data_IF_914041578125
#
_entry.id   IF_914041578125
#
_cell.length_a   1.000
_cell.length_b   1.000
_cell.length_c   1.000
_cell.angle_alpha   90.00
_cell.angle_beta   90.00
_cell.angle_gamma   90.00
#
_symmetry.space_group_name_H-M   'P 1'
#
loop_
_entity.id
_entity.type
_entity.pdbx_description
1 polymer ?
#
# COMPACT_ATOMS: atom_id res chain seq x y z
N UNK A 1 7.08 11.25 -14.81
CA UNK A 1 6.09 12.37 -14.49
C UNK A 1 5.15 12.06 -12.98
N UNK A 2 4.66 10.69 -13.00
CA UNK A 2 3.51 10.10 -12.01
C UNK A 2 4.62 10.33 -10.78
N UNK A 3 6.00 10.50 -10.45
CA UNK A 3 6.79 10.53 -9.30
C UNK A 3 7.04 11.88 -8.80
N UNK A 4 6.73 12.88 -10.34
CA UNK A 4 7.02 14.10 -10.03
C UNK A 4 4.97 14.74 -9.48
N UNK A 5 4.45 14.19 -9.94
CA UNK A 5 2.90 14.81 -9.43
C UNK A 5 2.95 14.24 -7.74
N UNK A 6 3.28 13.11 -7.83
CA UNK A 6 2.85 12.23 -6.37
C UNK A 6 4.00 13.16 -5.52
N UNK A 7 4.91 13.49 -5.82
CA UNK A 7 5.79 14.35 -4.83
C UNK A 7 5.43 15.91 -4.57
N UNK A 8 4.83 16.52 -5.18
CA UNK A 8 3.96 17.32 -5.64
C UNK A 8 2.63 17.49 -4.55
N UNK A 9 2.30 16.39 -4.81
CA UNK A 9 1.03 16.16 -3.84
C UNK A 9 1.46 15.63 -2.63
N UNK A 10 2.61 15.16 -1.96
CA UNK A 10 2.93 14.32 -0.94
C UNK A 10 3.03 15.86 -0.22
N UNK A 11 3.70 17.22 -0.36
CA UNK A 11 3.65 17.94 0.00
C UNK A 11 2.89 18.52 0.90
N UNK A 12 1.32 18.52 -0.08
CA UNK A 12 0.09 19.15 0.41
C UNK A 12 -0.19 17.88 1.51
N UNK A 13 -0.04 16.38 1.32
CA UNK A 13 -0.92 15.54 1.90
C UNK A 13 -0.35 15.15 3.04
N UNK A 14 0.96 15.09 3.31
CA UNK A 14 1.81 14.97 4.43
C UNK A 14 1.13 14.91 5.44
N UNK A 15 1.13 14.55 6.97
CA UNK A 15 0.31 15.13 8.33
C UNK A 15 1.16 16.18 8.93
N UNK A 16 -0.01 17.07 8.76
CA UNK A 16 -1.69 16.91 9.13
C UNK A 16 -1.99 17.41 7.68
N UNK A 17 -2.87 16.68 7.05
CA UNK A 17 -3.45 16.25 5.57
C UNK A 17 -3.75 17.87 4.98
N UNK A 18 -3.56 18.13 4.04
CA UNK A 18 -4.52 19.47 3.71
C UNK A 18 -5.20 19.40 2.62
N UNK A 19 -4.82 18.35 1.46
CA UNK A 19 -5.62 17.90 0.52
C UNK A 19 -5.96 16.11 0.73
N UNK A 20 -6.83 15.55 0.36
CA UNK A 20 -7.16 13.98 0.09
C UNK A 20 -7.11 13.55 -1.17
N UNK A 21 -6.43 12.57 -1.49
CA UNK A 21 -6.23 12.20 -3.05
C UNK A 21 -7.71 11.88 -3.94
N UNK A 22 -8.59 11.17 -3.05
CA UNK A 22 -9.61 10.62 -3.32
C UNK A 22 -9.61 9.69 -4.36
N UNK A 23 -10.52 8.93 -4.47
CA UNK A 23 -11.05 7.99 -5.56
C UNK A 23 -10.36 8.22 -7.00
N UNK A 24 -10.43 9.10 -7.32
CA UNK A 24 -9.69 9.35 -8.76
C UNK A 24 -8.40 9.30 -8.57
N UNK A 25 -7.68 9.85 -7.46
CA UNK A 25 -6.48 9.90 -7.67
C UNK A 25 -5.77 8.31 -7.34
N UNK A 26 -5.98 7.45 -6.45
CA UNK A 26 -6.19 5.97 -5.82
C UNK A 26 -6.36 5.16 -7.12
N UNK A 27 -7.50 5.31 -7.64
CA UNK A 27 -7.99 4.07 -8.77
C UNK A 27 -7.00 4.62 -9.48
N UNK A 28 -6.74 5.66 -10.38
CA UNK A 28 -6.08 6.08 -11.73
C UNK A 28 -4.66 5.78 -11.41
N UNK A 29 -3.88 5.55 -10.54
CA UNK A 29 -2.20 5.30 -9.88
C UNK A 29 -2.64 4.11 -10.03
N UNK A 30 -3.62 2.90 -9.07
CA UNK A 30 -3.60 1.57 -8.81
C UNK A 30 -3.51 1.48 -10.61
N UNK A 31 -4.51 1.52 -11.42
CA UNK A 31 -4.90 1.40 -13.01
C UNK A 31 -3.05 1.53 -13.43
N UNK A 32 -3.10 2.38 -13.66
CA UNK A 32 -1.64 2.97 -14.57
C UNK A 32 -0.68 1.86 -14.00
N UNK A 33 -0.24 1.81 -13.07
CA UNK A 33 0.83 0.96 -12.13
C UNK A 33 0.17 -0.75 -12.63
N UNK A 34 -0.34 -0.97 -12.06
CA UNK A 34 -0.84 -2.50 -12.65
C UNK A 34 -0.80 -3.08 -14.84
N UNK A 35 -1.42 -1.73 -15.74
CA UNK A 35 -1.18 -2.00 -16.72
C UNK A 35 -0.08 -1.77 -17.04
N UNK A 36 1.31 -0.62 -16.68
CA UNK A 36 2.57 -0.80 -16.97
C UNK A 36 3.29 -2.17 -16.94
N UNK A 37 2.87 -2.98 -15.35
CA UNK A 37 3.55 -4.05 -14.88
C UNK A 37 3.27 -4.79 -15.51
N UNK A 38 1.76 -5.43 -16.21
CA UNK A 38 1.20 -5.93 -17.72
C UNK A 38 2.45 -6.22 -18.84
N UNK A 39 2.10 -4.59 -19.28
CA UNK A 39 2.92 -4.27 -20.50
C UNK A 39 4.52 -4.35 -20.54
N UNK A 40 5.00 -4.58 -19.61
CA UNK A 40 6.57 -4.84 -19.55
C UNK A 40 6.60 -6.03 -19.19
N UNK A 41 5.63 -7.21 -18.89
CA UNK A 41 5.32 -8.39 -18.24
C UNK A 41 6.35 -8.75 -16.64
N UNK A 42 6.52 -7.86 -15.86
CA UNK A 42 7.01 -7.75 -14.59
C UNK A 42 5.75 -7.92 -13.47
N UNK A 43 4.90 -8.96 -13.71
CA UNK A 43 3.40 -9.33 -12.76
C UNK A 43 4.17 -9.12 -11.00
N UNK A 44 5.55 -10.45 -11.43
CA UNK A 44 5.82 -10.93 -10.11
C UNK A 44 6.64 -9.69 -9.65
N UNK A 45 7.17 -9.00 -10.05
CA UNK A 45 8.26 -8.10 -9.64
C UNK A 45 7.58 -6.84 -9.18
N UNK A 46 6.14 -6.32 -10.20
CA UNK A 46 5.60 -5.32 -9.26
C UNK A 46 4.50 -5.86 -8.15
N UNK A 47 4.50 -7.55 -7.81
CA UNK A 47 3.47 -7.88 -6.56
C UNK A 47 4.61 -7.59 -5.47
N UNK A 48 5.51 -8.22 -5.96
CA UNK A 48 6.62 -7.81 -4.31
C UNK A 48 6.84 -6.57 -4.28
N UNK A 49 7.11 -5.11 -5.33
CA UNK A 49 7.45 -4.13 -5.16
C UNK A 49 6.08 -3.08 -4.27
N UNK A 50 5.07 -3.34 -4.88
CA UNK A 50 3.20 -3.44 -4.45
C UNK A 50 3.36 -4.10 -3.35
N UNK A 51 3.81 -5.07 -2.49
CA UNK A 51 3.34 -5.86 -1.48
C UNK A 51 3.00 -4.83 0.14
N UNK A 52 3.35 -3.82 0.16
CA UNK A 52 2.72 -3.09 1.05
C UNK A 52 1.03 -2.59 0.77
N UNK A 53 0.56 -2.23 -0.74
CA UNK A 53 -1.04 -2.75 -1.29
C UNK A 53 -1.74 -3.99 -1.38
N UNK A 54 -0.63 -4.78 -1.35
CA UNK A 54 -0.98 -6.53 -1.19
C UNK A 54 -1.31 -6.85 0.54
N UNK A 55 -0.75 -6.61 0.87
CA UNK A 55 -1.10 -6.82 2.21
C UNK A 55 -2.25 -5.90 3.02
N UNK A 56 -2.51 -5.05 2.63
CA UNK A 56 -3.83 -4.45 3.23
C UNK A 56 -4.94 -4.93 2.69
N UNK A 57 -5.17 -5.32 1.02
CA UNK A 57 -5.99 -6.00 0.41
C UNK A 57 -6.54 -7.21 1.51
N UNK A 58 -5.27 -7.83 1.61
CA UNK A 58 -4.95 -9.54 1.74
C UNK A 58 -5.44 -9.20 3.87
N UNK A 59 -5.32 -7.76 4.50
CA UNK A 59 -6.11 -7.66 5.30
C UNK A 59 -7.11 -7.32 5.92
N UNK A 60 -7.93 -7.14 4.92
CA UNK A 60 -9.36 -6.91 4.64
C UNK A 60 -10.45 -8.04 4.04
N UNK A 61 -9.84 -8.82 3.17
CA UNK A 61 -9.90 -10.13 2.58
C UNK A 61 -10.22 -11.09 3.90
N UNK A 62 -9.24 -11.20 4.73
CA UNK A 62 -8.82 -12.25 5.77
C UNK A 62 -10.03 -11.61 6.81
N UNK A 63 -9.78 -10.28 7.28
CA UNK A 63 -11.14 -10.13 8.17
C UNK A 63 -12.33 -9.88 7.71
N UNK A 64 -12.62 -10.26 6.51
CA UNK A 64 -14.52 -10.25 6.34
C UNK A 64 -14.56 -11.78 5.99
N UNK A 65 -13.92 -12.52 5.56
CA UNK A 65 -13.68 -13.76 5.05
C UNK A 65 -13.75 -14.25 6.91
N UNK A 66 -12.95 -14.23 8.10
CA UNK A 66 -13.23 -14.26 9.27
C UNK A 66 -14.43 -14.17 10.05
N UNK A 67 -14.72 -12.93 9.62
CA UNK A 67 -16.25 -12.20 10.32
C UNK A 67 -17.75 -13.00 9.53
N UNK A 68 -17.15 -13.40 8.44
CA UNK A 68 -18.49 -14.11 7.89
C UNK A 68 -18.64 -15.61 8.37
N UNK A 69 -17.56 -15.70 8.96
CA UNK A 69 -17.52 -17.63 8.72
C UNK A 69 -17.51 -18.02 10.15
N UNK A 70 -16.94 -17.23 11.12
CA UNK A 70 -16.39 -17.37 12.48
C UNK A 70 -17.14 -16.19 13.23
N UNK A 71 -17.80 -15.20 13.21
CA UNK A 71 -18.00 -13.83 13.59
C UNK A 71 -16.88 -13.51 14.40
N UNK A 72 -15.92 -13.51 14.16
CA UNK A 72 -14.28 -12.88 15.05
C UNK A 72 -13.69 -12.48 13.92
N UNK A 73 -13.30 -10.89 14.77
CA UNK A 73 -12.34 -9.98 14.56
C UNK A 73 -10.80 -10.97 14.31
N UNK A 74 -10.34 -10.94 13.25
CA UNK A 74 -8.55 -11.45 13.04
C UNK A 74 -7.85 -9.81 13.57
N UNK A 75 -8.03 -8.72 12.90
CA UNK A 75 -7.20 -7.35 13.73
C UNK A 75 -8.32 -6.60 14.02
N UNK A 76 -7.74 -5.89 14.88
CA UNK A 76 -8.76 -4.99 15.83
C UNK A 76 -9.45 -4.35 14.78
N UNK A 77 -9.08 -3.65 13.37
CA UNK A 77 -9.97 -3.49 12.63
C UNK A 77 -8.87 -3.48 11.26
N UNK A 78 -9.53 -3.57 9.62
CA UNK A 78 -8.91 -3.80 8.61
C UNK A 78 -9.02 -2.31 7.86
N UNK A 79 -8.54 -1.59 7.13
CA UNK A 79 -7.43 -2.37 6.67
C UNK A 79 -6.20 -2.37 7.56
N UNK A 80 -4.93 -2.58 7.55
CA UNK A 80 -3.93 -3.11 8.67
C UNK A 80 -3.46 -1.68 9.10
N UNK A 81 -3.02 -0.72 8.72
CA UNK A 81 -2.93 0.51 9.47
C UNK A 81 -3.67 1.12 10.50
N UNK A 82 -4.67 0.80 10.25
CA UNK A 82 -5.72 1.14 11.36
C UNK A 82 -5.78 -0.08 12.51
N UNK A 83 -5.23 -1.22 12.28
CA UNK A 83 -4.90 -2.18 13.45
C UNK A 83 -3.72 -1.86 14.13
N UNK A 84 -2.80 -1.07 13.71
CA UNK A 84 -1.48 -0.31 14.12
C UNK A 84 -1.94 0.78 14.84
N UNK A 85 -3.19 1.59 14.55
CA UNK A 85 -3.47 3.12 15.05
C UNK A 85 -4.20 2.54 16.29
N UNK A 86 -4.84 1.42 16.10
CA UNK A 86 -5.84 1.20 17.77
C UNK A 86 -4.82 0.43 18.53
N UNK A 87 -3.96 -0.35 18.39
CA UNK A 87 -2.78 -0.49 18.91
C UNK A 87 -2.04 0.72 19.60
N UNK A 88 -2.16 1.89 19.25
CA UNK A 88 -2.11 3.10 20.35
C UNK A 88 -0.58 3.94 19.15
N UNK A 89 -0.40 3.09 18.38
CA UNK A 89 0.54 4.23 17.33
C UNK A 89 0.16 5.51 16.95
N UNK A 90 0.39 6.50 17.02
CA UNK A 90 0.66 7.78 16.02
C UNK A 90 0.38 7.18 14.70
N UNK A 91 -0.57 8.36 14.08
CA UNK A 91 -0.22 8.09 12.32
C UNK A 91 0.73 8.36 11.60
N UNK A 92 1.47 9.38 11.94
CA UNK A 92 3.02 9.55 11.07
C UNK A 92 3.88 8.51 11.39
N UNK A 93 3.87 7.65 12.73
CA UNK A 93 4.59 6.30 12.69
C UNK A 93 4.52 5.10 11.96
N UNK A 94 2.81 5.19 11.57
CA UNK A 94 2.45 3.98 10.64
C UNK A 94 3.08 3.90 9.33
N UNK A 95 2.40 6.09 9.12
CA UNK A 95 2.96 6.14 7.54
C UNK A 95 4.83 6.01 7.54
N UNK A 96 5.58 6.53 8.33
CA UNK A 96 6.78 6.31 7.93
C UNK A 96 7.36 5.04 7.83
N UNK A 97 6.80 4.15 8.95
CA UNK A 97 7.12 2.74 8.52
C UNK A 97 6.54 1.97 7.61
N UNK A 98 5.70 2.32 7.39
CA UNK A 98 5.01 1.51 5.62
C UNK A 98 6.19 2.22 4.49
N UNK A 99 6.42 3.18 4.14
CA UNK A 99 7.45 3.76 4.02
C UNK A 99 8.49 2.73 3.84
N UNK A 100 9.10 3.25 4.53
CA UNK A 100 10.39 2.05 4.90
C UNK A 100 10.44 0.98 4.35
N UNK A 101 8.93 0.14 4.84
CA UNK A 101 8.57 -1.46 4.18
C UNK A 101 8.51 -1.21 2.50
N UNK A 102 7.93 -0.65 2.13
CA UNK A 102 7.93 -0.30 0.68
C UNK A 102 9.19 -0.19 0.09
N UNK A 103 9.84 0.87 0.46
CA UNK A 103 11.55 0.93 0.10
C UNK A 103 12.11 -0.23 0.10
N UNK A 104 12.10 -1.02 1.44
CA UNK A 104 12.94 -2.17 0.86
C UNK A 104 12.29 -3.13 -0.05
N UNK A 105 10.99 -3.35 0.18
CA UNK A 105 9.92 -4.34 -1.24
C UNK A 105 10.67 -4.03 -2.32
N UNK A 106 10.65 -2.24 -2.93
CA UNK A 106 11.07 -2.19 -3.96
C UNK A 106 12.52 -2.44 -4.23
N UNK A 107 13.39 -2.59 -3.26
CA UNK A 107 14.69 -2.56 -3.12
C UNK A 107 14.99 -4.93 -3.39
N UNK A 108 14.15 -5.30 -2.83
CA UNK A 108 14.21 -6.77 -3.21
C UNK A 108 13.67 -7.03 -4.52
N UNK A 109 12.47 -6.43 -4.92
CA UNK A 109 12.35 -6.38 -6.31
C UNK A 109 12.38 -5.88 -7.52
N UNK A 110 13.54 -5.11 -7.34
CA UNK A 110 14.65 -4.49 -8.37
C UNK A 110 16.27 -6.19 -8.20
N UNK A 111 16.46 -6.16 -6.99
CA UNK A 111 17.26 -7.61 -6.94
C UNK A 111 16.88 -8.57 -7.64
N UNK A 112 15.89 -8.88 -7.52
CA UNK A 112 15.15 -10.23 -8.65
C UNK A 112 15.13 -10.31 -9.87
N UNK A 113 15.51 -8.37 -10.30
CA UNK A 113 15.21 -8.67 -11.88
C UNK A 113 17.51 -8.89 -12.43
N UNK A 114 17.71 -9.02 -11.27
CA UNK A 114 19.23 -9.68 -11.95
C UNK A 114 19.02 -10.96 -12.16
N UNK A 115 18.14 -12.35 -11.27
CA UNK A 115 18.56 -13.26 -11.08
C UNK A 115 17.97 -14.13 -12.44
N UNK A 116 17.45 -13.11 -13.37
CA UNK A 116 17.54 -14.10 -14.53
C UNK A 116 18.17 -13.65 -15.91
#
# INVERSE_FOLDING_TARGET
>A
AMVGAGLGFLWFNTYPAQVFMGDVGALSLGAKLGVIAVIVRQELVFFIMSGLFVVETLSVMIQVVSYKTRGKRVFRMAPIHHHFELKGWPEPRVIVRFWILTVILVLIGLASLKIR
#
